data_IF_894161598279
#
_entry.id   IF_894161598279
#
_cell.length_a   1.000
_cell.length_b   1.000
_cell.length_c   1.000
_cell.angle_alpha   90.00
_cell.angle_beta   90.00
_cell.angle_gamma   90.00
#
_symmetry.space_group_name_H-M   'P 1'
#
loop_
_entity.id
_entity.type
_entity.pdbx_description
1 polymer ?
#
# COMPACT_ATOMS: atom_id res chain seq x y z
N UNK A 1 0.00 -2.17 -14.51
CA UNK A 1 0.38 -3.54 -13.23
C UNK A 1 -0.38 -2.58 -12.26
N UNK A 2 -0.99 -3.49 -11.52
CA UNK A 2 -1.69 -3.34 -10.29
C UNK A 2 -1.00 -4.24 -9.28
N UNK A 3 -1.82 -3.19 -7.76
CA UNK A 3 -1.38 -4.07 -6.36
C UNK A 3 -3.05 -4.37 -6.41
N UNK A 4 -3.13 -5.46 -5.49
CA UNK A 4 -4.25 -5.68 -5.00
C UNK A 4 -3.91 -5.91 -3.28
N UNK A 5 -5.22 -5.30 -2.47
CA UNK A 5 -5.25 -5.83 -1.24
C UNK A 5 -6.23 -6.28 -0.55
N UNK A 6 -7.47 -7.25 -0.55
CA UNK A 6 -8.55 -7.30 -0.14
C UNK A 6 -9.34 -6.88 -1.51
N UNK A 7 -10.23 -6.70 -1.28
CA UNK A 7 -11.10 -5.80 -2.71
C UNK A 7 -10.60 -4.55 -3.00
N UNK A 8 -9.91 -3.92 -2.73
CA UNK A 8 -8.82 -2.76 -3.10
C UNK A 8 -8.01 -2.98 -4.03
N UNK A 9 -8.05 -2.53 -5.43
CA UNK A 9 -7.06 -2.46 -6.44
C UNK A 9 -6.47 -1.14 -6.71
N UNK A 10 -5.20 -0.93 -6.65
CA UNK A 10 -4.64 0.14 -6.84
C UNK A 10 -3.86 -0.12 -7.84
N UNK A 11 -4.13 0.84 -8.70
CA UNK A 11 -3.78 1.57 -10.15
C UNK A 11 -2.79 2.58 -10.79
N UNK A 12 -2.40 3.26 -9.68
CA UNK A 12 -1.00 4.05 -9.89
C UNK A 12 -0.40 3.75 -8.63
N UNK A 13 0.54 2.94 -9.34
CA UNK A 13 1.69 2.57 -8.23
C UNK A 13 3.67 3.08 -8.47
N UNK A 14 3.63 3.54 -7.36
CA UNK A 14 5.19 4.02 -7.60
C UNK A 14 5.59 3.61 -6.77
N UNK A 15 6.62 3.35 -6.62
CA UNK A 15 8.41 2.37 -6.21
C UNK A 15 9.39 3.51 -5.63
N UNK A 16 9.91 3.72 -4.48
CA UNK A 16 11.54 4.49 -4.31
C UNK A 16 12.23 3.71 -3.94
N UNK A 17 13.17 2.89 -4.35
CA UNK A 17 14.06 1.68 -4.52
C UNK A 17 14.82 2.39 -3.33
N UNK A 18 15.66 3.60 -3.48
CA UNK A 18 16.30 4.02 -2.27
C UNK A 18 16.23 4.25 -0.71
N UNK A 19 14.49 4.67 -0.71
CA UNK A 19 13.88 4.35 0.59
C UNK A 19 13.40 3.28 0.77
N UNK A 20 13.01 2.50 0.13
CA UNK A 20 11.84 1.54 -0.02
C UNK A 20 10.75 1.83 0.51
N UNK A 21 10.10 2.69 -0.19
CA UNK A 21 9.05 3.07 0.16
C UNK A 21 7.95 2.88 -1.22
N UNK A 22 6.85 2.22 -1.26
CA UNK A 22 6.07 2.48 -1.68
C UNK A 22 4.41 3.19 -2.03
N UNK A 23 4.09 3.86 -2.57
CA UNK A 23 2.81 4.56 -2.97
C UNK A 23 1.78 4.41 -4.23
N UNK A 24 1.13 3.85 -3.69
CA UNK A 24 -0.24 3.10 -4.37
C UNK A 24 -1.23 3.96 -4.14
N UNK A 25 -2.25 4.12 -5.54
CA UNK A 25 -3.34 4.83 -5.43
C UNK A 25 -4.61 4.33 -5.87
N UNK A 26 -5.39 4.41 -5.28
CA UNK A 26 -7.08 4.01 -5.96
C UNK A 26 -7.60 5.13 -6.94
N UNK A 27 -7.20 4.68 -7.96
CA UNK A 27 -7.71 5.56 -9.33
C UNK A 27 -6.09 6.61 -9.47
N UNK A 28 -6.63 7.90 -10.24
CA UNK A 28 -5.69 8.78 -10.21
C UNK A 28 -5.15 9.55 -8.90
N UNK A 29 -3.91 9.49 -8.50
CA UNK A 29 -3.48 9.96 -7.09
C UNK A 29 -3.48 11.69 -6.96
N UNK A 30 -4.28 11.62 -6.21
CA UNK A 30 -4.99 13.22 -5.63
C UNK A 30 -4.54 13.14 -3.69
N UNK A 31 -4.55 14.49 -3.18
CA UNK A 31 -4.23 14.57 -2.12
C UNK A 31 -4.79 13.97 -1.33
N UNK A 32 -4.34 13.53 -0.05
CA UNK A 32 -5.16 12.73 0.74
C UNK A 32 -5.53 13.91 2.08
N UNK A 33 -7.14 13.91 2.47
CA UNK A 33 -7.39 14.67 4.00
C UNK A 33 -6.46 13.74 4.87
N UNK A 34 -6.50 12.99 5.18
CA UNK A 34 -5.98 12.39 6.48
C UNK A 34 -5.42 10.85 5.99
N UNK A 35 -4.41 10.20 6.70
CA UNK A 35 -4.11 9.42 7.39
C UNK A 35 -3.51 8.67 8.31
N UNK A 36 -3.71 7.40 8.12
CA UNK A 36 -3.68 6.53 9.25
C UNK A 36 -2.91 5.38 9.53
N UNK A 37 -2.01 5.18 10.46
CA UNK A 37 -0.92 4.18 10.48
C UNK A 37 -1.83 2.56 10.50
N UNK A 38 -0.98 1.75 10.03
CA UNK A 38 -1.56 0.63 10.47
C UNK A 38 -0.24 -0.39 11.54
N UNK A 39 -0.99 -1.47 11.89
CA UNK A 39 0.23 -2.48 13.25
C UNK A 39 1.37 -2.84 12.21
N UNK A 40 1.01 -2.46 10.83
CA UNK A 40 2.40 -3.10 10.21
C UNK A 40 3.75 -2.03 9.57
N UNK A 41 3.28 -1.11 10.52
CA UNK A 41 3.78 0.28 10.34
C UNK A 41 3.64 0.56 8.60
N UNK A 42 2.80 0.44 8.07
CA UNK A 42 2.32 1.25 6.51
C UNK A 42 0.76 2.33 6.81
N UNK A 43 1.07 3.09 5.95
CA UNK A 43 -0.60 4.00 6.22
C UNK A 43 -1.33 3.60 5.20
N UNK A 44 -2.54 3.92 5.39
CA UNK A 44 -3.78 4.23 4.81
C UNK A 44 -3.40 5.96 4.53
N UNK A 45 -4.39 6.06 3.57
CA UNK A 45 -4.53 7.03 3.01
C UNK A 45 -6.11 7.86 2.42
N UNK A 46 -6.52 8.87 2.91
CA UNK A 46 -8.22 8.74 3.11
C UNK A 46 -8.62 10.13 2.16
N UNK A 47 -9.55 9.97 1.80
CA UNK A 47 -10.42 11.16 1.06
C UNK A 47 -10.91 11.81 2.03
N UNK A 48 -11.55 13.32 1.12
CA UNK A 48 -12.38 14.07 1.96
C UNK A 48 -14.05 13.52 2.82
N UNK A 49 -13.93 12.93 1.95
CA UNK A 49 -15.30 11.95 2.12
C UNK A 49 -15.02 10.54 3.16
N UNK A 50 -13.69 10.22 3.29
CA UNK A 50 -13.71 9.13 4.56
C UNK A 50 -13.58 7.78 3.92
N UNK A 51 -12.90 7.63 2.43
CA UNK A 51 -13.09 6.74 1.92
C UNK A 51 -11.33 6.39 1.52
N UNK A 52 -10.87 5.49 1.84
CA UNK A 52 -9.76 4.98 1.35
C UNK A 52 -9.22 5.30 -0.28
N UNK A 53 -8.15 6.12 -0.26
CA UNK A 53 -7.72 6.59 -1.49
C UNK A 53 -6.49 5.91 -2.15
N UNK A 54 -5.51 5.79 -1.17
CA UNK A 54 -4.31 5.51 -1.21
C UNK A 54 -3.71 4.38 0.33
N UNK A 55 -2.60 4.13 -0.28
CA UNK A 55 -1.72 3.49 0.87
C UNK A 55 -0.48 3.72 0.29
N UNK A 56 0.62 4.18 1.80
CA UNK A 56 1.77 3.86 1.35
C UNK A 56 2.53 3.00 2.69
N UNK A 57 3.19 1.88 1.68
CA UNK A 57 3.79 0.78 2.28
C UNK A 57 5.60 1.20 2.79
N UNK A 58 5.47 0.82 3.65
CA UNK A 58 7.23 0.97 4.26
C UNK A 58 7.79 0.17 4.40
N UNK A 59 8.84 0.03 3.50
CA UNK A 59 9.99 -1.23 3.51
C UNK A 59 9.20 -2.38 2.85
N UNK A 60 9.03 -2.31 2.03
CA UNK A 60 8.12 -3.58 1.59
C UNK A 60 9.23 -4.50 0.63
N UNK A 61 10.34 -4.15 0.29
CA UNK A 61 11.14 -4.81 -0.16
C UNK A 61 11.87 -5.76 0.59
N UNK A 62 11.68 -5.33 1.93
CA UNK A 62 12.90 -5.47 2.97
C UNK A 62 11.67 -6.62 3.74
N UNK A 63 10.23 -6.09 3.54
CA UNK A 63 9.79 -7.59 4.59
C UNK A 63 9.43 -8.77 3.76
N UNK A 64 9.33 -8.45 2.34
CA UNK A 64 9.15 -9.53 1.12
C UNK A 64 10.57 -10.30 1.46
N UNK A 65 11.76 -10.10 1.83
CA UNK A 65 13.08 -10.69 1.75
C UNK A 65 12.88 -11.60 3.04
N UNK A 66 12.42 -11.10 3.79
CA UNK A 66 12.35 -11.49 5.21
C UNK A 66 11.54 -12.12 5.90
N UNK A 67 9.82 -11.95 5.27
CA UNK A 67 8.62 -12.36 5.57
C UNK A 67 8.53 -13.39 4.37
N UNK A 68 8.49 -13.04 3.53
CA UNK A 68 7.86 -13.73 2.17
C UNK A 68 7.00 -12.87 2.18
N UNK A 69 6.37 -11.82 2.38
CA UNK A 69 4.84 -11.24 2.03
C UNK A 69 4.82 -9.70 3.01
N UNK A 70 3.90 -8.77 2.20
CA UNK A 70 3.52 -7.80 2.71
C UNK A 70 2.08 -7.65 2.84
N UNK A 71 2.16 -6.90 4.51
CA UNK A 71 0.72 -7.41 5.01
C UNK A 71 0.13 -6.19 5.55
N UNK A 72 -0.93 -6.24 5.02
CA UNK A 72 -1.99 -4.68 5.78
C UNK A 72 -3.27 -4.98 6.10
N UNK A 73 -3.33 -4.32 7.27
CA UNK A 73 -4.78 -3.87 7.83
C UNK A 73 -5.57 -2.75 7.21
N UNK A 74 -6.85 -3.56 6.59
CA UNK A 74 -7.46 -2.43 5.73
C UNK A 74 -8.64 -1.91 6.89
N UNK A 75 -9.21 -0.61 6.17
CA UNK A 75 -10.09 0.20 7.02
C UNK A 75 -11.19 -0.82 7.93
N UNK A 76 -11.70 -1.78 7.41
CA UNK A 76 -12.42 -3.13 8.04
C UNK A 76 -12.24 -3.59 9.22
N UNK A 77 -10.77 -3.82 8.96
CA UNK A 77 -10.09 -4.54 10.52
C UNK A 77 -9.46 -5.94 9.68
N UNK A 78 -9.26 -6.51 8.37
CA UNK A 78 -8.81 -7.31 8.02
C UNK A 78 -7.67 -6.87 7.46
N UNK A 79 -6.83 -7.87 8.34
CA UNK A 79 -4.82 -8.01 7.40
C UNK A 79 -5.42 -9.12 6.45
N UNK A 80 -4.90 -8.12 5.30
CA UNK A 80 -4.50 -9.42 4.45
C UNK A 80 -3.18 -8.63 3.63
N UNK A 81 -2.84 -9.84 2.70
CA UNK A 81 -1.34 -10.11 2.13
C UNK A 81 -1.58 -8.82 0.85
N UNK A 82 -0.93 -8.28 0.72
CA UNK A 82 -0.42 -7.42 -0.82
C UNK A 82 0.03 -8.07 -1.52
N UNK A 83 -1.18 -8.02 -2.81
CA UNK A 83 -0.81 -9.52 -4.23
C UNK A 83 -0.15 -7.96 -5.09
N UNK A 84 0.88 -8.68 -5.95
CA UNK A 84 1.36 -8.00 -7.17
C UNK A 84 2.63 -7.10 -6.30
N UNK A 85 2.74 -7.42 -5.58
CA UNK A 85 4.04 -6.26 -4.83
C UNK A 85 5.65 -6.76 -5.61
N UNK A 86 5.63 -8.19 -5.84
CA UNK A 86 7.01 -8.78 -6.67
C UNK A 86 7.24 -7.39 -7.64
N UNK A 87 6.21 -7.05 -8.94
CA UNK A 87 6.45 -6.30 -9.92
C UNK A 87 6.80 -5.44 -9.48
N UNK A 88 6.98 -4.25 -8.66
CA UNK A 88 7.49 -3.50 -8.39
C UNK A 88 8.72 -2.86 -7.79
N UNK A 89 8.82 -3.91 -6.86
CA UNK A 89 10.11 -3.87 -5.60
C UNK A 89 11.18 -4.96 -6.57
N UNK A 90 11.06 -5.69 -7.17
CA UNK A 90 11.99 -6.21 -7.93
C UNK A 90 12.07 -6.31 -9.37
N UNK A 91 11.42 -5.31 -9.86
CA UNK A 91 11.48 -5.06 -11.21
C UNK A 91 13.15 -4.27 -11.72
#
# INVERSE_FOLDING_TARGET
>A
MSLRSGQYTFTHVTYDPPSDVLYAAVGPPRQSASREPTPESHYLRFDDRGRLCGVILMNPRHQLERGGGVYLSLPEGDRVRVQGIEAFVRG
#
